data_IF_126053600551
#
_entry.id   IF_126053600551
#
_cell.length_a   1.000
_cell.length_b   1.000
_cell.length_c   1.000
_cell.angle_alpha   90.00
_cell.angle_beta   90.00
_cell.angle_gamma   90.00
#
_symmetry.space_group_name_H-M   'P 1'
#
loop_
_entity.id
_entity.type
_entity.pdbx_description
1 polymer ?
#
# COMPACT_ATOMS: atom_id res chain seq x y z
N UNK A 1 -53.19 -19.13 26.70
CA UNK A 1 -53.66 -19.80 25.41
C UNK A 1 -53.79 -18.36 25.02
N UNK A 2 -54.06 -18.20 23.62
CA UNK A 2 -55.23 -17.32 22.72
C UNK A 2 -54.85 -16.39 22.84
N UNK A 3 -54.51 -14.88 21.69
CA UNK A 3 -55.30 -14.94 20.87
C UNK A 3 -54.13 -14.24 19.46
N UNK A 4 -54.52 -14.37 18.57
CA UNK A 4 -53.32 -13.83 17.44
C UNK A 4 -54.06 -12.67 16.53
N UNK A 5 -53.25 -11.73 16.21
CA UNK A 5 -53.46 -11.03 14.99
C UNK A 5 -54.54 -9.89 14.42
N UNK A 6 -54.60 -9.24 13.27
CA UNK A 6 -53.85 -8.20 13.01
C UNK A 6 -54.80 -6.99 12.57
N UNK A 7 -53.94 -5.92 11.98
CA UNK A 7 -54.37 -5.42 10.22
C UNK A 7 -53.95 -3.49 10.40
N UNK A 8 -53.86 -3.67 9.01
CA UNK A 8 -53.17 -2.26 8.59
C UNK A 8 -52.59 -1.03 9.03
N UNK A 9 -51.23 -0.82 8.28
CA UNK A 9 -51.57 0.34 7.32
C UNK A 9 -52.20 1.45 7.41
N UNK A 10 -52.18 3.08 7.47
CA UNK A 10 -53.06 4.06 6.66
C UNK A 10 -51.38 5.36 7.01
N UNK A 11 -51.64 5.70 5.23
CA UNK A 11 -50.71 7.54 5.36
C UNK A 11 -51.88 8.24 5.23
N UNK A 12 -51.20 9.37 6.00
CA UNK A 12 -52.43 10.68 5.70
C UNK A 12 -51.75 11.34 4.05
N UNK A 13 -52.29 11.68 3.61
CA UNK A 13 -52.37 12.36 2.56
C UNK A 13 -53.31 13.80 2.01
N UNK A 14 -53.74 14.45 0.95
CA UNK A 14 -54.20 15.99 0.95
C UNK A 14 -53.66 17.04 1.10
N UNK A 15 -53.89 18.22 0.32
CA UNK A 15 -54.10 18.65 -0.48
C UNK A 15 -53.74 20.14 -0.92
N UNK A 16 -52.51 20.15 -2.03
CA UNK A 16 -53.26 21.00 -3.53
C UNK A 16 -53.52 22.36 -3.22
N UNK A 17 -53.04 23.36 -4.21
CA UNK A 17 -53.51 24.28 -5.32
C UNK A 17 -52.55 24.37 -6.11
N UNK A 18 -52.68 24.14 -7.68
CA UNK A 18 -53.21 24.90 -8.83
C UNK A 18 -52.87 26.67 -9.06
N UNK A 19 -52.43 27.03 -9.85
CA UNK A 19 -52.72 26.88 -11.30
C UNK A 19 -51.61 27.87 -12.15
N UNK A 20 -51.11 28.36 -13.51
CA UNK A 20 -51.35 27.19 -14.42
C UNK A 20 -49.89 27.31 -15.40
N UNK A 21 -50.04 26.55 -15.99
CA UNK A 21 -49.18 26.94 -17.67
C UNK A 21 -49.82 27.45 -18.90
N UNK A 22 -49.37 28.36 -19.90
CA UNK A 22 -49.59 27.10 -21.15
C UNK A 22 -47.80 27.49 -21.79
N UNK A 23 -47.24 26.37 -22.69
CA UNK A 23 -47.86 25.75 -23.28
C UNK A 23 -47.34 25.75 -24.93
N UNK A 24 -46.08 25.51 -25.65
CA UNK A 24 -46.31 24.85 -27.06
C UNK A 24 -45.03 24.90 -27.90
N UNK A 25 -44.80 23.58 -28.35
CA UNK A 25 -44.48 23.68 -29.66
C UNK A 25 -42.54 23.97 -29.69
N UNK A 26 -41.76 22.56 -29.84
CA UNK A 26 -41.08 22.29 -30.73
C UNK A 26 -41.69 21.79 -32.43
N UNK A 27 -40.45 22.46 -33.15
CA UNK A 27 -39.28 21.44 -33.78
C UNK A 27 -38.36 22.08 -34.67
N UNK A 28 -37.68 20.69 -34.87
CA UNK A 28 -36.24 20.53 -35.64
C UNK A 28 -36.95 20.01 -36.94
N UNK A 29 -35.56 19.75 -37.85
CA UNK A 29 -34.56 21.04 -38.38
C UNK A 29 -34.28 21.30 -39.86
N UNK A 30 -34.19 22.31 -40.42
CA UNK A 30 -33.24 22.15 -41.53
C UNK A 30 -32.29 23.94 -41.66
N UNK A 31 -31.89 24.10 -42.93
CA UNK A 31 -30.90 23.12 -44.02
C UNK A 31 -30.68 24.44 -45.43
N UNK A 32 -29.30 24.64 -45.43
CA UNK A 32 -28.59 25.87 -46.11
C UNK A 32 -27.59 25.09 -46.52
N UNK A 33 -26.85 24.57 -47.44
CA UNK A 33 -26.62 25.55 -48.92
C UNK A 33 -26.51 26.92 -49.07
N UNK A 34 -25.37 27.19 -50.12
CA UNK A 34 -24.61 26.74 -50.83
C UNK A 34 -22.88 26.88 -51.36
N UNK A 35 -22.26 25.95 -51.94
CA UNK A 35 -21.77 25.69 -53.35
C UNK A 35 -20.90 27.21 -53.59
N UNK A 36 -19.99 27.12 -54.64
CA UNK A 36 -18.87 26.45 -54.91
C UNK A 36 -17.43 26.98 -55.42
N UNK A 37 -16.78 26.99 -55.90
CA UNK A 37 -16.29 25.68 -56.76
C UNK A 37 -14.58 25.69 -56.35
N UNK A 38 -13.25 25.05 -56.29
CA UNK A 38 -13.00 24.23 -57.60
C UNK A 38 -11.76 23.20 -57.21
N UNK A 39 -11.71 22.26 -57.58
CA UNK A 39 -11.43 20.82 -58.64
C UNK A 39 -10.12 20.83 -59.63
N UNK A 40 -9.76 20.00 -59.08
CA UNK A 40 -7.93 19.38 -59.49
C UNK A 40 -7.42 18.15 -59.10
N UNK A 41 -7.67 16.98 -60.01
CA UNK A 41 -7.28 15.73 -60.72
C UNK A 41 -6.06 15.89 -60.57
N UNK A 42 -5.15 14.71 -60.85
CA UNK A 42 -4.87 12.97 -60.25
C UNK A 42 -3.59 12.49 -60.33
N UNK A 43 -3.21 11.85 -60.02
CA UNK A 43 -3.26 10.15 -60.30
C UNK A 43 -1.94 9.29 -59.91
N UNK A 44 -1.64 8.27 -59.25
CA UNK A 44 -2.36 7.23 -59.31
C UNK A 44 -1.50 5.55 -59.63
N UNK A 45 -2.03 4.89 -58.51
CA UNK A 45 -1.28 3.05 -58.52
C UNK A 45 -1.18 2.80 -56.87
N UNK A 46 -1.97 1.70 -56.64
CA UNK A 46 -1.57 0.46 -57.19
C UNK A 46 -0.72 -0.16 -56.85
N UNK A 47 -0.55 -1.45 -55.79
CA UNK A 47 -1.16 -2.08 -55.36
C UNK A 47 -0.93 -3.26 -53.94
N UNK A 48 -1.47 -3.46 -53.44
CA UNK A 48 -2.17 -5.11 -53.47
C UNK A 48 -2.76 -5.37 -51.94
N UNK A 49 -3.66 -6.35 -51.63
CA UNK A 49 -4.16 -7.12 -50.87
C UNK A 49 -3.07 -8.16 -50.14
N UNK A 50 -3.76 -8.06 -48.97
CA UNK A 50 -3.97 -9.67 -48.08
C UNK A 50 -4.59 -9.59 -46.79
N UNK A 51 -5.14 -10.22 -46.16
CA UNK A 51 -6.29 -10.18 -44.72
C UNK A 51 -5.61 -11.70 -44.57
N UNK A 52 -5.40 -12.00 -43.16
CA UNK A 52 -4.97 -12.86 -42.66
C UNK A 52 -4.98 -13.32 -41.05
N UNK A 53 -5.63 -14.42 -40.16
CA UNK A 53 -6.20 -14.47 -39.08
C UNK A 53 -5.39 -15.61 -38.45
N UNK A 54 -5.20 -15.20 -36.94
CA UNK A 54 -4.72 -16.34 -36.26
C UNK A 54 -4.18 -15.14 -34.70
N UNK A 55 -4.72 -15.50 -33.81
CA UNK A 55 -5.36 -16.71 -33.09
C UNK A 55 -4.22 -17.56 -32.51
N UNK A 56 -3.42 -17.35 -31.32
CA UNK A 56 -2.64 -18.16 -31.07
C UNK A 56 -2.84 -18.65 -29.65
N UNK A 57 -3.07 -20.13 -29.83
CA UNK A 57 -3.47 -20.69 -28.43
C UNK A 57 -2.29 -21.17 -27.93
N UNK A 58 -2.30 -21.87 -26.28
CA UNK A 58 -1.27 -22.49 -25.72
C UNK A 58 -0.73 -23.41 -25.83
N UNK A 59 0.81 -23.91 -25.56
CA UNK A 59 1.40 -24.77 -25.81
C UNK A 59 2.40 -25.02 -25.15
N UNK A 60 2.62 -25.48 -23.93
CA UNK A 60 3.78 -26.37 -23.10
C UNK A 60 4.14 -27.13 -24.14
N UNK A 61 5.44 -27.38 -24.05
CA UNK A 61 6.52 -28.38 -24.25
C UNK A 61 7.50 -28.60 -23.79
N UNK A 62 7.35 -29.65 -22.58
CA UNK A 62 8.34 -30.22 -21.48
C UNK A 62 9.50 -30.92 -22.57
N UNK A 63 11.10 -30.17 -22.76
CA UNK A 63 11.96 -31.23 -22.84
C UNK A 63 13.08 -31.12 -21.87
N UNK A 64 13.43 -32.28 -21.64
CA UNK A 64 15.06 -32.67 -20.55
C UNK A 64 15.86 -33.23 -21.90
N UNK A 65 17.42 -32.45 -21.56
CA UNK A 65 18.12 -33.56 -22.24
C UNK A 65 19.06 -33.83 -20.71
N UNK A 66 20.21 -34.98 -20.62
CA UNK A 66 21.36 -34.72 -19.54
C UNK A 66 22.53 -35.32 -20.10
N UNK A 67 23.39 -35.45 -18.65
CA UNK A 67 24.75 -36.32 -19.19
C UNK A 67 25.84 -35.23 -20.37
N UNK A 68 27.51 -35.08 -19.88
CA UNK A 68 27.29 -35.13 -18.32
C UNK A 68 28.42 -34.17 -17.73
N UNK A 69 29.46 -34.49 -16.83
CA UNK A 69 30.39 -33.45 -16.19
C UNK A 69 31.54 -33.39 -16.76
N UNK A 70 32.46 -32.46 -16.28
CA UNK A 70 34.07 -32.37 -15.92
C UNK A 70 34.12 -31.06 -15.00
N UNK A 71 34.64 -31.75 -14.15
CA UNK A 71 35.40 -30.99 -12.87
C UNK A 71 36.53 -31.01 -12.57
N UNK A 72 37.70 -30.70 -12.19
CA UNK A 72 38.71 -30.81 -11.86
C UNK A 72 38.95 -31.31 -10.61
N UNK A 73 40.07 -31.95 -9.79
CA UNK A 73 40.31 -32.61 -8.81
C UNK A 73 40.74 -31.41 -7.74
N UNK A 74 41.23 -31.92 -6.49
CA UNK A 74 42.52 -31.86 -5.99
C UNK A 74 42.20 -32.23 -5.04
N UNK A 75 43.30 -33.38 -4.19
CA UNK A 75 42.92 -33.93 -3.34
C UNK A 75 44.70 -33.55 -2.77
N UNK A 76 45.48 -33.86 -1.41
CA UNK A 76 44.87 -34.11 -0.10
C UNK A 76 46.03 -33.48 0.24
N UNK A 77 45.96 -33.32 1.88
CA UNK A 77 46.38 -34.13 3.34
C UNK A 77 47.52 -33.64 3.65
N UNK A 78 47.44 -33.03 5.04
CA UNK A 78 47.89 -32.86 6.67
C UNK A 78 48.45 -31.74 6.75
N UNK A 79 48.75 -31.11 7.83
CA UNK A 79 48.74 -31.66 9.51
C UNK A 79 48.28 -31.05 10.53
N UNK A 80 48.34 -31.51 11.94
CA UNK A 80 47.58 -32.06 13.06
C UNK A 80 48.14 -30.80 14.10
N UNK A 81 47.14 -30.18 14.90
CA UNK A 81 47.46 -29.74 16.20
C UNK A 81 46.24 -29.62 17.08
N UNK A 82 45.79 -30.55 17.63
CA UNK A 82 44.76 -30.61 18.61
C UNK A 82 44.90 -29.69 20.34
N UNK A 83 43.64 -29.49 20.23
CA UNK A 83 42.99 -28.93 21.60
C UNK A 83 42.01 -27.64 21.47
N UNK A 84 41.01 -27.18 22.45
CA UNK A 84 40.74 -27.89 23.26
C UNK A 84 38.64 -27.65 23.55
N UNK A 85 38.16 -28.74 24.13
CA UNK A 85 36.68 -28.50 24.28
C UNK A 85 36.49 -27.66 25.48
N UNK A 86 35.76 -26.33 25.55
CA UNK A 86 35.33 -25.87 26.33
C UNK A 86 33.88 -25.78 26.57
N UNK A 87 33.65 -26.68 27.91
CA UNK A 87 32.46 -27.53 28.46
C UNK A 87 32.00 -26.68 28.86
N UNK A 88 31.14 -25.49 28.74
CA UNK A 88 30.69 -24.50 29.75
C UNK A 88 29.52 -25.27 30.46
N UNK A 89 29.70 -25.95 31.68
CA UNK A 89 28.88 -26.62 32.98
C UNK A 89 28.10 -25.23 33.39
N UNK A 90 26.77 -25.02 32.94
CA UNK A 90 26.09 -24.68 34.16
C UNK A 90 25.51 -24.97 35.50
N UNK A 91 26.50 -25.31 36.07
CA UNK A 91 26.12 -25.63 37.75
C UNK A 91 25.26 -24.93 38.09
N UNK A 92 24.18 -25.93 38.63
CA UNK A 92 23.16 -25.32 39.45
C UNK A 92 23.48 -25.58 41.05
N UNK A 93 24.38 -24.89 41.60
CA UNK A 93 24.90 -24.61 42.55
C UNK A 93 23.93 -23.72 43.56
N UNK A 94 23.22 -24.26 44.71
CA UNK A 94 22.71 -23.30 45.44
C UNK A 94 23.11 -22.90 46.21
N UNK A 95 23.09 -21.30 46.27
CA UNK A 95 23.49 -20.21 47.53
C UNK A 95 22.29 -19.81 47.45
N UNK A 96 21.95 -19.18 48.90
CA UNK A 96 20.61 -18.14 49.14
C UNK A 96 20.97 -16.76 49.45
N UNK A 97 19.93 -16.04 49.68
CA UNK A 97 19.85 -14.34 49.78
C UNK A 97 20.57 -13.56 48.85
N UNK A 98 19.97 -13.42 47.72
CA UNK A 98 20.04 -12.08 46.89
C UNK A 98 18.58 -12.02 46.47
N UNK A 99 18.11 -10.86 46.51
CA UNK A 99 16.80 -10.18 45.51
C UNK A 99 16.77 -10.38 43.85
N UNK A 100 16.72 -10.87 43.47
CA UNK A 100 16.76 -10.96 42.22
C UNK A 100 15.61 -11.06 41.42
N UNK A 101 14.84 -9.70 40.72
CA UNK A 101 14.07 -9.44 40.64
C UNK A 101 13.08 -10.73 39.25
N UNK A 102 12.24 -11.30 39.73
CA UNK A 102 11.72 -12.61 38.72
C UNK A 102 10.70 -11.93 37.68
N UNK A 103 11.23 -12.05 36.58
CA UNK A 103 9.88 -11.43 35.87
C UNK A 103 8.92 -12.72 35.78
N UNK A 104 7.57 -12.62 35.71
CA UNK A 104 6.80 -13.84 36.10
C UNK A 104 5.93 -14.84 34.40
N UNK A 105 6.05 -15.24 34.43
CA UNK A 105 5.92 -16.26 33.67
C UNK A 105 4.28 -16.49 33.02
N UNK A 106 3.71 -15.73 31.61
CA UNK A 106 2.49 -15.36 31.79
C UNK A 106 0.94 -16.09 32.42
N UNK A 107 1.49 -17.49 32.63
CA UNK A 107 0.35 -18.34 33.55
C UNK A 107 0.57 -17.82 34.76
N UNK A 108 1.79 -17.07 35.37
CA UNK A 108 1.94 -16.90 36.64
C UNK A 108 0.76 -15.73 36.75
N UNK A 109 0.75 -14.25 35.76
CA UNK A 109 0.33 -13.11 35.97
C UNK A 109 -1.41 -13.08 36.06
N UNK A 110 -1.27 -14.03 35.52
CA UNK A 110 -3.30 -14.48 35.61
C UNK A 110 -3.85 -14.89 36.98
N UNK A 111 -2.86 -15.43 37.71
CA UNK A 111 -3.42 -16.31 38.87
C UNK A 111 -2.89 -15.09 39.88
N UNK A 112 -1.95 -14.27 39.48
CA UNK A 112 -0.97 -13.21 40.79
C UNK A 112 -2.19 -12.38 41.10
N UNK A 113 -2.98 -11.97 40.63
CA UNK A 113 -3.23 -10.15 40.26
C UNK A 113 -2.35 -9.01 40.06
N UNK A 114 -2.41 -7.97 39.56
CA UNK A 114 -1.72 -7.25 39.13
C UNK A 114 -0.96 -6.54 40.10
N UNK A 115 -0.23 -7.11 41.28
CA UNK A 115 -0.02 -6.10 42.26
C UNK A 115 1.41 -5.41 42.39
N UNK A 116 1.41 -4.18 41.66
CA UNK A 116 2.29 -3.32 42.20
C UNK A 116 3.59 -3.34 42.13
N UNK A 117 4.08 -3.43 40.93
CA UNK A 117 5.58 -3.43 40.58
C UNK A 117 6.02 -2.48 41.23
N UNK A 118 7.22 -1.87 42.46
CA UNK A 118 7.60 -0.82 42.80
C UNK A 118 7.99 -0.25 41.46
N UNK A 119 8.17 1.29 40.98
CA UNK A 119 9.25 1.89 40.41
C UNK A 119 10.15 2.78 41.03
N UNK A 120 11.58 1.91 40.57
CA UNK A 120 12.61 2.08 40.83
C UNK A 120 13.34 3.10 39.80
N UNK A 121 13.95 4.41 40.22
CA UNK A 121 14.55 5.54 39.32
C UNK A 121 14.90 5.45 38.21
N UNK A 122 13.77 4.84 37.46
CA UNK A 122 14.64 5.07 35.58
C UNK A 122 14.92 6.28 34.98
N UNK A 123 16.19 6.25 34.72
CA UNK A 123 16.54 7.75 34.10
C UNK A 123 16.00 8.16 33.33
N UNK A 124 15.15 9.03 33.24
CA UNK A 124 14.30 8.76 31.82
C UNK A 124 14.47 9.98 30.53
N UNK A 125 14.50 9.17 29.38
CA UNK A 125 14.89 9.70 28.07
C UNK A 125 14.79 8.10 26.82
N UNK A 126 15.28 7.49 27.67
CA UNK A 126 14.82 6.27 25.78
C UNK A 126 14.67 5.24 26.60
N UNK A 127 13.79 4.81 27.40
CA UNK A 127 13.08 3.55 27.62
C UNK A 127 11.32 3.41 27.06
N UNK A 128 11.14 4.85 27.69
CA UNK A 128 9.84 5.21 27.33
C UNK A 128 9.33 4.84 25.71
N UNK A 129 10.63 5.25 24.67
CA UNK A 129 10.37 4.86 23.70
C UNK A 129 10.28 3.82 22.95
N UNK A 130 11.15 2.95 23.33
CA UNK A 130 10.82 1.29 23.31
C UNK A 130 9.74 1.05 23.76
N UNK A 131 8.95 1.30 24.91
CA UNK A 131 7.87 0.55 25.70
C UNK A 131 6.50 1.32 24.65
N UNK A 132 6.98 2.65 23.90
CA UNK A 132 5.72 2.95 22.86
C UNK A 132 6.04 1.99 21.44
N UNK A 133 6.66 1.14 20.90
CA UNK A 133 6.48 0.92 20.25
C UNK A 133 6.47 -0.46 20.86
N UNK A 134 6.49 -1.10 21.17
CA UNK A 134 5.90 -2.32 22.51
C UNK A 134 4.48 -2.23 22.49
N UNK A 135 4.19 -1.56 22.93
CA UNK A 135 2.68 -0.80 22.95
C UNK A 135 1.86 -0.66 21.88
N UNK A 136 2.62 -0.17 20.81
CA UNK A 136 1.81 0.04 19.83
C UNK A 136 2.04 -1.15 18.74
N UNK A 137 2.74 -2.11 19.50
CA UNK A 137 3.25 -3.88 18.63
C UNK A 137 1.99 -4.25 19.26
N UNK A 138 1.47 -4.54 20.68
CA UNK A 138 0.59 -5.69 21.15
C UNK A 138 -0.95 -4.95 20.40
N UNK A 139 -1.31 -3.58 20.35
CA UNK A 139 -2.63 -3.01 19.76
C UNK A 139 -2.99 -3.88 18.18
N UNK A 140 -3.88 -5.27 18.62
CA UNK A 140 -4.33 -5.92 18.04
C UNK A 140 -5.26 -5.21 17.16
N UNK A 141 -5.68 -3.60 16.91
CA UNK A 141 -6.47 -3.24 16.04
C UNK A 141 -6.33 -2.42 14.57
N UNK A 142 -7.31 -2.70 13.91
CA UNK A 142 -7.11 -1.29 13.00
C UNK A 142 -6.09 -0.05 12.25
N UNK A 143 -5.13 -0.29 11.98
CA UNK A 143 -4.47 0.64 11.63
C UNK A 143 -4.32 1.77 10.20
N UNK A 144 -4.13 2.87 10.89
CA UNK A 144 -3.18 4.21 9.48
C UNK A 144 -2.05 3.42 8.89
N UNK A 145 -1.62 3.23 7.78
CA UNK A 145 -0.33 3.00 7.25
C UNK A 145 -0.20 4.02 5.89
N UNK A 146 0.84 3.89 6.13
CA UNK A 146 1.79 4.74 5.01
C UNK A 146 2.84 4.07 4.05
N UNK A 147 2.01 4.12 3.45
CA UNK A 147 3.05 3.32 1.56
C UNK A 147 3.83 4.36 0.83
N UNK A 148 4.87 4.10 0.93
CA UNK A 148 6.06 4.58 0.00
C UNK A 148 7.13 4.02 -0.98
N UNK A 149 7.87 4.13 -1.97
CA UNK A 149 8.23 3.97 -2.31
C UNK A 149 8.91 3.97 -3.84
N UNK A 150 10.15 3.79 -4.26
CA UNK A 150 10.40 4.10 -5.64
C UNK A 150 9.36 3.64 -6.65
N UNK A 151 9.82 4.67 -8.00
CA UNK A 151 8.99 4.66 -9.14
C UNK A 151 9.36 3.63 -10.07
N UNK A 152 10.15 3.13 -9.70
CA UNK A 152 11.17 2.42 -10.98
C UNK A 152 11.50 0.93 -10.27
N UNK A 153 10.84 -0.07 -10.21
CA UNK A 153 11.01 -1.28 -10.04
C UNK A 153 10.43 -2.22 -10.79
N UNK A 154 10.70 -3.40 -10.47
CA UNK A 154 10.35 -4.53 -10.97
C UNK A 154 9.13 -5.68 -11.30
N UNK A 155 8.25 -5.99 -11.86
CA UNK A 155 6.93 -6.09 -11.96
C UNK A 155 6.91 -6.79 -10.75
N UNK A 156 7.48 -8.12 -10.68
CA UNK A 156 7.46 -9.31 -9.06
C UNK A 156 7.23 -8.40 -7.92
N UNK A 157 7.79 -7.15 -7.41
CA UNK A 157 7.68 -6.18 -6.72
C UNK A 157 6.28 -5.38 -6.42
N UNK A 158 6.12 -5.13 -7.89
CA UNK A 158 4.56 -4.35 -7.83
C UNK A 158 3.53 -5.87 -7.36
N UNK A 159 4.01 -6.78 -8.06
CA UNK A 159 2.83 -7.92 -7.88
C UNK A 159 2.58 -8.15 -6.09
N UNK A 160 3.42 -8.36 -5.72
CA UNK A 160 4.18 -8.25 -4.24
C UNK A 160 3.23 -7.47 -3.31
N UNK A 161 3.51 -6.29 -3.86
CA UNK A 161 2.79 -4.63 -3.14
C UNK A 161 1.39 -4.83 -3.54
N UNK A 162 0.74 -5.11 -4.16
CA UNK A 162 -0.44 -5.16 -5.13
C UNK A 162 -0.81 -6.56 -3.94
N UNK A 163 -0.61 -7.85 -3.84
CA UNK A 163 -1.13 -9.01 -2.91
C UNK A 163 -1.42 -8.03 -1.25
N UNK A 164 -0.26 -7.50 -0.62
CA UNK A 164 -0.19 -6.88 0.54
C UNK A 164 -0.97 -5.73 1.16
N UNK A 165 -0.88 -4.83 -0.23
CA UNK A 165 -1.71 -3.95 -0.14
C UNK A 165 -3.59 -4.21 0.02
N UNK A 166 -3.61 -5.35 -0.94
CA UNK A 166 -4.85 -5.84 -0.76
C UNK A 166 -5.04 -6.49 0.51
N UNK A 167 -4.65 -7.52 1.11
CA UNK A 167 -4.30 -7.85 2.46
C UNK A 167 -4.49 -7.23 3.67
N UNK A 168 -3.75 -5.80 3.84
CA UNK A 168 -3.44 -5.17 4.74
C UNK A 168 -5.49 -4.15 4.63
N UNK A 169 -5.73 -3.51 3.38
CA UNK A 169 -7.30 -3.14 3.41
C UNK A 169 -8.34 -4.26 3.77
N UNK A 170 -8.30 -5.54 3.88
CA UNK A 170 -9.22 -6.47 3.88
C UNK A 170 -9.19 -7.16 5.56
N UNK A 171 -7.86 -6.53 6.03
CA UNK A 171 -7.83 -6.94 7.52
C UNK A 171 -8.39 -5.49 8.08
N UNK A 172 -8.85 -4.17 7.43
CA UNK A 172 -9.23 -2.94 7.71
C UNK A 172 -8.63 -2.30 8.00
N UNK A 173 -7.37 -2.00 7.55
CA UNK A 173 -6.31 -1.36 7.49
C UNK A 173 -6.49 0.71 6.54
N UNK A 174 -6.62 1.44 7.25
CA UNK A 174 -6.43 2.71 5.93
C UNK A 174 -5.13 2.69 5.79
N UNK A 175 -5.56 2.56 4.44
CA UNK A 175 -3.74 3.00 3.24
C UNK A 175 -3.99 4.33 2.81
N UNK A 176 -2.70 5.49 3.07
CA UNK A 176 -2.12 6.11 2.83
C UNK A 176 -1.42 6.37 2.07
N UNK A 177 -0.98 6.70 0.50
CA UNK A 177 0.16 6.63 -0.08
C UNK A 177 -0.13 8.34 -0.97
N UNK A 178 1.24 7.95 -1.77
CA UNK A 178 0.84 9.61 -2.78
C UNK A 178 0.59 8.88 -3.96
N UNK A 179 0.18 9.56 -5.15
CA UNK A 179 -0.47 8.75 -6.69
C UNK A 179 0.57 8.74 -7.40
N UNK A 180 1.89 8.64 -7.41
CA UNK A 180 3.38 8.60 -8.25
C UNK A 180 3.18 6.99 -8.77
N UNK A 181 3.75 6.59 -9.86
CA UNK A 181 4.32 5.06 -10.76
C UNK A 181 4.72 4.15 -9.62
N UNK A 182 5.00 2.71 -10.09
CA UNK A 182 5.94 2.21 -9.25
C UNK A 182 5.13 1.85 -8.59
N UNK A 183 5.47 1.66 -7.02
CA UNK A 183 5.55 1.27 -5.52
C UNK A 183 3.58 1.37 -5.60
N UNK A 184 3.32 3.05 -5.93
CA UNK A 184 2.54 3.62 -4.81
C UNK A 184 1.00 3.33 -5.99
N UNK A 185 1.18 2.90 -7.46
CA UNK A 185 -0.05 2.81 -8.26
C UNK A 185 0.05 1.11 -7.89
N UNK A 186 1.01 0.57 -7.64
CA UNK A 186 0.54 -1.10 -7.21
C UNK A 186 -0.34 -1.14 -5.79
N UNK A 187 0.19 -0.46 -5.09
CA UNK A 187 -0.67 -0.19 -3.65
C UNK A 187 -1.91 0.15 -4.23
N UNK A 188 -2.44 1.38 -4.94
CA UNK A 188 -3.32 1.62 -5.13
C UNK A 188 -4.53 0.63 -6.03
N UNK A 189 -3.34 0.02 -6.71
CA UNK A 189 -4.13 -1.13 -7.56
C UNK A 189 -4.72 -2.25 -6.54
N UNK A 190 -4.05 -2.89 -5.56
CA UNK A 190 -4.29 -3.98 -4.11
C UNK A 190 -5.58 -3.20 -3.64
N UNK A 191 -5.29 -1.90 -3.19
CA UNK A 191 -6.08 -1.28 -2.20
C UNK A 191 -7.84 -1.17 -2.95
N UNK A 192 -7.98 -0.57 -3.95
CA UNK A 192 -9.42 -0.53 -4.92
C UNK A 192 -9.92 -2.24 -5.32
N UNK A 193 -9.04 -3.36 -5.22
CA UNK A 193 -9.24 -4.25 -5.27
C UNK A 193 -10.32 -5.28 -4.08
N UNK A 194 -9.51 -4.67 -3.16
CA UNK A 194 -10.40 -5.09 -2.16
C UNK A 194 -11.81 -4.45 -1.77
N UNK A 195 -12.49 -4.00 -2.82
CA UNK A 195 -13.70 -2.85 -2.52
C UNK A 195 -14.20 -2.11 -1.17
N UNK A 196 -13.44 -1.85 -0.88
CA UNK A 196 -13.38 -0.67 0.32
C UNK A 196 -12.22 0.48 0.40
N UNK A 197 -13.31 1.61 -0.83
CA UNK A 197 -12.95 3.00 -1.24
C UNK A 197 -12.41 4.00 -0.08
N UNK A 198 -13.74 3.42 1.58
CA UNK A 198 -12.87 4.56 2.56
C UNK A 198 -11.88 4.32 2.93
N UNK A 199 -11.28 3.18 2.82
CA UNK A 199 -9.80 2.69 3.33
C UNK A 199 -8.79 3.09 2.60
N UNK A 200 -8.86 3.81 1.53
CA UNK A 200 -8.14 4.26 0.56
C UNK A 200 -8.03 5.40 0.23
N UNK A 201 -6.83 6.24 1.05
CA UNK A 201 -6.53 7.97 0.64
C UNK A 201 -5.41 8.16 0.05
N UNK A 202 -5.23 9.10 -1.07
CA UNK A 202 -4.22 9.26 -1.92
C UNK A 202 -4.09 10.48 -2.22
N UNK A 203 -3.02 11.01 -1.46
CA UNK A 203 -2.44 12.56 -1.22
C UNK A 203 -1.46 12.74 -2.45
N UNK A 204 -1.62 13.78 -3.18
CA UNK A 204 -0.99 14.28 -4.24
C UNK A 204 0.41 15.28 -3.84
N UNK A 205 1.93 15.11 -4.19
CA UNK A 205 2.56 16.01 -4.03
C UNK A 205 2.10 17.66 -5.04
N UNK A 206 1.78 17.77 -5.60
CA UNK A 206 0.75 18.69 -6.77
C UNK A 206 -0.53 18.25 -6.91
N UNK A 207 -1.62 19.08 -7.83
CA UNK A 207 -2.77 18.70 -8.63
C UNK A 207 -2.28 17.70 -9.46
N UNK A 208 -3.83 16.86 -9.67
CA UNK A 208 -3.84 15.70 -10.58
C UNK A 208 -2.94 16.09 -12.07
N UNK A 209 -3.84 16.93 -12.35
CA UNK A 209 -2.95 17.56 -13.97
C UNK A 209 -1.59 17.45 -14.33
N UNK A 210 -0.51 17.22 -12.91
CA UNK A 210 0.77 16.93 -12.95
C UNK A 210 1.21 15.48 -13.11
N UNK A 211 0.33 14.52 -12.36
CA UNK A 211 0.64 12.94 -12.38
C UNK A 211 0.58 12.58 -14.09
N UNK A 212 1.75 11.54 -13.99
CA UNK A 212 1.85 10.89 -15.16
C UNK A 212 0.34 10.64 -15.61
N UNK A 213 -0.28 10.37 -17.54
CA UNK A 213 -1.72 10.13 -17.63
C UNK A 213 -1.75 8.76 -17.12
N UNK A 214 -1.03 7.38 -17.17
CA UNK A 214 -1.37 6.54 -15.92
C UNK A 214 -1.92 6.89 -14.84
N UNK A 215 -1.28 7.00 -13.99
CA UNK A 215 -1.51 7.73 -13.05
C UNK A 215 -2.68 8.54 -12.93
N UNK A 216 -2.97 9.15 -13.89
CA UNK A 216 -4.86 9.39 -13.82
C UNK A 216 -5.86 9.17 -13.72
N UNK A 217 -5.35 8.14 -14.84
CA UNK A 217 -6.18 6.96 -15.50
C UNK A 217 -6.72 6.23 -14.27
N UNK A 218 -5.42 5.67 -13.21
CA UNK A 218 -5.66 4.90 -11.88
C UNK A 218 -6.44 6.11 -10.92
N UNK A 219 -5.98 6.87 -10.76
CA UNK A 219 -6.62 7.68 -9.79
C UNK A 219 -8.31 8.02 -10.06
N UNK A 220 -8.49 8.33 -11.36
CA UNK A 220 -10.09 8.27 -12.02
C UNK A 220 -10.92 7.27 -11.27
N UNK A 221 -10.68 6.34 -10.68
CA UNK A 221 -10.80 4.89 -9.69
C UNK A 221 -10.60 5.45 -8.11
N UNK A 222 -10.26 6.15 -7.31
CA UNK A 222 -10.56 6.05 -6.49
C UNK A 222 -11.16 7.38 -5.66
N UNK A 223 -12.08 7.02 -4.83
CA UNK A 223 -12.57 7.80 -4.23
C UNK A 223 -12.20 8.96 -3.23
N UNK A 224 -11.09 9.17 -2.74
CA UNK A 224 -10.18 9.58 -1.92
C UNK A 224 -9.28 10.41 -2.19
N UNK A 225 -9.31 11.12 -3.43
CA UNK A 225 -7.88 11.94 -3.36
C UNK A 225 -8.13 13.13 -2.97
N UNK A 226 -6.62 13.39 -2.56
CA UNK A 226 -6.50 14.94 -2.10
C UNK A 226 -5.35 15.82 -2.62
N UNK A 227 -5.67 16.65 -3.34
CA UNK A 227 -4.85 17.01 -4.52
C UNK A 227 -4.08 18.61 -4.18
N UNK A 228 -2.46 18.49 -4.13
CA UNK A 228 -2.06 20.17 -3.43
C UNK A 228 -1.95 21.20 -4.95
N UNK A 229 -2.99 21.83 -5.65
CA UNK A 229 -2.44 22.41 -6.17
C UNK A 229 -1.70 23.57 -5.74
N UNK A 230 -1.74 24.14 -4.82
CA UNK A 230 -0.57 25.29 -4.29
C UNK A 230 0.65 25.08 -4.80
N UNK A 231 0.93 23.31 -4.28
CA UNK A 231 2.36 23.05 -4.83
C UNK A 231 3.05 22.96 -6.22
N UNK A 232 1.97 23.19 -7.35
CA UNK A 232 2.40 23.31 -8.70
C UNK A 232 3.32 24.19 -9.06
N UNK A 233 3.61 24.53 -8.08
CA UNK A 233 4.91 25.78 -8.71
C UNK A 233 5.96 25.38 -7.81
N UNK A 234 6.23 24.47 -7.53
CA UNK A 234 7.79 23.60 -6.53
C UNK A 234 8.02 22.48 -7.37
N UNK A 235 9.18 22.51 -7.24
CA UNK A 235 10.30 21.58 -7.92
C UNK A 235 9.56 19.85 -7.20
N UNK A 236 9.07 19.28 -8.13
CA UNK A 236 8.66 17.64 -7.92
C UNK A 236 9.15 16.78 -6.87
N UNK A 237 10.75 16.87 -6.22
CA UNK A 237 11.35 16.57 -5.36
C UNK A 237 11.20 16.96 -4.03
N UNK A 238 10.85 18.23 -4.13
CA UNK A 238 10.03 19.19 -2.96
C UNK A 238 8.94 18.90 -2.74
N UNK A 239 7.68 18.87 -3.39
CA UNK A 239 6.70 18.85 -3.53
C UNK A 239 6.62 17.27 -2.57
N UNK A 240 7.05 16.31 -3.51
CA UNK A 240 7.07 15.32 -2.82
C UNK A 240 7.67 14.63 -1.29
N UNK A 241 8.67 15.65 -0.74
CA UNK A 241 8.99 16.19 0.78
C UNK A 241 7.77 16.62 1.56
N UNK A 242 7.21 17.18 1.26
CA UNK A 242 6.22 18.28 2.01
C UNK A 242 4.73 16.92 1.56
N UNK A 243 4.79 15.95 0.58
CA UNK A 243 3.32 15.31 0.67
C UNK A 243 3.58 14.28 1.77
N UNK A 244 5.29 13.96 1.65
CA UNK A 244 5.35 12.50 2.76
C UNK A 244 5.14 12.88 3.80
N UNK A 245 5.38 14.28 4.22
CA UNK A 245 5.16 14.60 6.18
C UNK A 245 3.80 14.86 6.23
N UNK A 246 2.98 15.04 5.26
CA UNK A 246 1.55 15.00 5.78
C UNK A 246 0.88 13.62 5.43
N UNK A 247 1.40 12.53 4.84
CA UNK A 247 1.09 11.27 4.53
C UNK A 247 1.83 10.95 6.54
N UNK A 248 2.62 10.86 6.69
CA UNK A 248 3.44 10.49 7.79
C UNK A 248 2.71 11.30 9.45
N UNK A 249 2.13 12.62 9.51
CA UNK A 249 1.33 12.92 10.06
C UNK A 249 0.39 11.81 10.31
N UNK A 250 -0.41 11.57 9.51
CA UNK A 250 -2.05 10.71 9.41
C UNK A 250 -1.81 9.41 9.92
N UNK A 251 -0.78 8.72 9.90
CA UNK A 251 -0.66 6.99 10.06
C UNK A 251 0.19 7.02 11.59
N UNK A 252 0.08 5.66 11.53
CA UNK A 252 0.67 5.10 12.81
C UNK A 252 2.18 4.12 12.37
N UNK A 253 1.69 3.97 11.45
CA UNK A 253 2.84 2.57 10.64
C UNK A 253 3.28 3.20 9.38
N UNK A 254 4.46 2.79 8.46
CA UNK A 254 4.81 3.54 7.70
C UNK A 254 5.66 2.08 7.13
N UNK A 255 5.56 2.00 6.00
CA UNK A 255 5.66 0.84 4.52
C UNK A 255 6.68 1.24 3.86
N UNK A 256 8.15 1.26 3.53
CA UNK A 256 8.27 1.76 2.59
C UNK A 256 9.32 0.85 1.47
N UNK A 257 9.55 0.87 0.38
CA UNK A 257 9.63 -0.09 -0.85
C UNK A 257 11.31 1.18 -1.42
N UNK A 258 12.36 0.66 -1.28
CA UNK A 258 13.53 1.60 -1.76
C UNK A 258 14.20 1.40 -1.97
N UNK A 259 15.24 1.73 -2.52
CA UNK A 259 16.67 1.49 -3.38
C UNK A 259 17.68 1.85 -1.92
N UNK A 260 18.89 1.54 -1.56
CA UNK A 260 19.55 2.29 -0.40
C UNK A 260 20.26 3.59 -0.95
N UNK A 261 20.40 3.67 -2.14
CA UNK A 261 20.74 5.26 -2.75
C UNK A 261 19.46 6.16 -2.34
N UNK A 262 18.57 5.69 -2.07
CA UNK A 262 17.41 6.58 -2.27
C UNK A 262 17.20 7.78 -1.13
N UNK A 263 18.36 8.71 -1.39
CA UNK A 263 17.52 9.70 -0.63
C UNK A 263 16.87 10.74 0.24
N UNK A 264 15.49 10.45 -0.70
CA UNK A 264 14.44 10.93 -0.30
C UNK A 264 13.66 10.16 0.29
N UNK A 265 13.70 8.83 0.60
CA UNK A 265 13.13 8.15 0.81
C UNK A 265 13.53 7.49 2.44
N UNK A 266 15.29 7.39 2.36
CA UNK A 266 15.66 7.37 3.58
C UNK A 266 15.42 8.09 4.57
N UNK A 267 15.41 9.56 3.69
CA UNK A 267 14.96 11.28 4.69
C UNK A 267 13.40 10.23 5.54
N UNK A 268 12.22 10.55 4.76
CA UNK A 268 11.48 10.28 4.97
C UNK A 268 11.11 9.04 5.99
N UNK A 269 11.99 8.60 6.01
CA UNK A 269 11.89 6.81 6.99
C UNK A 269 12.52 7.22 8.31
N UNK A 270 13.63 8.37 8.39
CA UNK A 270 14.18 8.42 9.47
C UNK A 270 13.25 10.06 10.12
N UNK A 271 12.08 10.65 9.08
CA UNK A 271 11.30 11.68 9.80
C UNK A 271 10.49 10.88 9.98
N UNK A 272 9.93 9.61 9.85
CA UNK A 272 8.96 8.93 10.32
C UNK A 272 9.49 7.84 11.59
N UNK A 273 10.87 7.42 11.71
CA UNK A 273 10.90 7.25 12.99
C UNK A 273 11.17 8.30 14.46
N UNK A 274 12.12 9.31 13.64
CA UNK A 274 12.05 10.60 14.75
C UNK A 274 10.52 10.93 15.08
N UNK A 275 9.43 10.75 14.40
CA UNK A 275 8.31 10.87 15.20
C UNK A 275 7.50 9.61 15.40
N UNK A 276 8.16 8.95 15.83
CA UNK A 276 8.05 7.64 16.56
C UNK A 276 6.74 6.15 15.77
N UNK A 277 7.01 6.88 14.22
CA UNK A 277 5.83 5.57 13.49
C UNK A 277 6.85 4.32 13.65
N UNK A 278 5.90 3.19 13.06
CA UNK A 278 6.56 1.72 13.55
C UNK A 278 7.15 1.72 11.76
N UNK A 279 7.97 1.66 11.45
CA UNK A 279 8.76 2.03 10.43
C UNK A 279 9.39 0.52 10.02
N UNK A 280 8.67 -0.20 8.59
CA UNK A 280 9.05 -1.36 7.79
C UNK A 280 9.43 -0.97 6.71
N UNK A 281 11.06 -0.84 6.63
CA UNK A 281 11.80 -0.70 5.15
C UNK A 281 12.02 -2.27 4.65
N UNK A 282 11.60 -2.44 3.16
CA UNK A 282 12.23 -3.10 2.52
C UNK A 282 13.23 -2.66 1.26
N UNK A 283 14.52 -2.71 1.25
CA UNK A 283 15.02 -2.74 -0.11
C UNK A 283 15.14 -3.86 -1.02
N UNK A 284 15.44 -3.08 -2.38
CA UNK A 284 14.71 -3.61 -3.56
C UNK A 284 16.26 -4.21 -4.71
N UNK A 285 17.37 -4.05 -3.70
CA UNK A 285 19.17 -3.90 -4.15
C UNK A 285 19.77 -5.18 -2.88
#
# INVERSE_FOLDING_TARGET
>A
MSSSLPLRLLLPLTTSLIHPSPDFHAPSPLRSHNSNFNRGSSSSSSSTTASCSSQWQLRFRSYSPSIPMCFPRDEDNTDIQRNKDENITCGLESDEDSGGLRIPTQAQAIVEGTGSVAVSELKPAVDVDYIQELLAIQQQGPRSIGFFGTRNMGFMHQELIEILSYAMVITKNHIYTSGASGTNAAVIRGALRAERPELLTVILPQSLKKQPPESQELLSKVQNVVEKPHNDHLPLLEASRLCNMDIISQVQQVICFAFHDSKLLMETCQEAKNLRKIVTLFYLD
#
